data_IF_887825368068
#
_entry.id   IF_887825368068
#
_cell.length_a   1.000
_cell.length_b   1.000
_cell.length_c   1.000
_cell.angle_alpha   90.00
_cell.angle_beta   90.00
_cell.angle_gamma   90.00
#
_symmetry.space_group_name_H-M   'P 1'
#
loop_
_entity.id
_entity.type
_entity.pdbx_description
1 polymer ?
#
# COMPACT_ATOMS: atom_id res chain seq x y z
N UNK A 1 10.80 8.62 1.75
CA UNK A 1 10.52 8.82 0.11
C UNK A 1 11.71 8.98 -1.05
N UNK A 2 11.42 8.81 -1.75
CA UNK A 2 12.98 8.34 -2.69
C UNK A 2 12.59 9.70 -4.07
N UNK A 3 12.92 10.15 -4.63
CA UNK A 3 12.52 10.92 -5.78
C UNK A 3 13.09 10.81 -7.16
N UNK A 4 13.06 11.26 -7.62
CA UNK A 4 14.46 11.04 -9.31
C UNK A 4 13.61 11.66 -10.51
N UNK A 5 14.69 12.17 -10.97
CA UNK A 5 14.60 13.01 -12.58
C UNK A 5 15.46 12.29 -13.66
N UNK A 6 15.04 10.88 -14.32
CA UNK A 6 15.92 9.93 -15.26
C UNK A 6 15.92 11.35 -16.30
N UNK A 7 15.02 12.37 -16.39
CA UNK A 7 15.32 13.27 -17.81
C UNK A 7 14.18 14.27 -17.66
N UNK A 8 14.48 15.42 -19.09
CA UNK A 8 12.89 16.40 -18.71
C UNK A 8 11.50 15.63 -18.79
N UNK A 9 11.61 14.67 -19.43
CA UNK A 9 10.14 14.17 -19.83
C UNK A 9 10.00 13.56 -18.77
N UNK A 10 10.88 12.34 -17.73
CA UNK A 10 10.75 11.13 -16.70
C UNK A 10 10.62 11.86 -15.07
N UNK A 11 9.96 11.14 -14.67
CA UNK A 11 10.12 11.76 -13.15
C UNK A 11 9.51 10.78 -12.07
N UNK A 12 10.23 9.81 -11.61
CA UNK A 12 9.64 8.96 -10.58
C UNK A 12 9.83 9.02 -8.83
N UNK A 13 9.23 8.13 -8.09
CA UNK A 13 8.86 8.29 -6.80
C UNK A 13 8.62 6.99 -6.13
N UNK A 14 9.22 6.28 -5.76
CA UNK A 14 9.38 5.44 -4.54
C UNK A 14 9.27 5.50 -2.87
N UNK A 15 8.36 4.97 -2.47
CA UNK A 15 8.34 5.17 -0.89
C UNK A 15 8.92 3.97 -0.34
N UNK A 16 9.00 3.47 0.74
CA UNK A 16 9.07 1.74 1.63
C UNK A 16 8.58 2.45 2.79
N UNK A 17 7.13 1.42 3.37
CA UNK A 17 7.27 2.22 5.06
C UNK A 17 6.79 0.20 5.51
N UNK A 18 7.40 0.00 7.02
CA UNK A 18 7.35 -0.72 7.95
C UNK A 18 6.48 -0.30 8.92
N UNK A 19 5.39 -1.10 9.13
CA UNK A 19 4.08 -0.49 10.09
C UNK A 19 4.02 -1.89 10.76
N UNK A 20 3.88 -2.57 12.16
CA UNK A 20 4.06 -3.06 12.92
C UNK A 20 3.19 -3.04 14.54
N UNK A 21 2.79 -4.33 14.89
CA UNK A 21 2.10 -4.33 16.17
C UNK A 21 2.85 -4.20 17.33
N UNK A 22 2.94 -3.03 17.92
CA UNK A 22 3.91 -3.19 19.14
C UNK A 22 3.64 -3.76 20.51
N UNK A 23 2.07 -4.10 20.43
CA UNK A 23 1.58 -4.95 21.87
C UNK A 23 0.23 -5.81 21.08
N UNK A 24 1.41 -7.13 21.26
CA UNK A 24 0.41 -8.05 20.58
C UNK A 24 -0.32 -8.41 21.07
N UNK A 25 -1.06 -8.63 22.17
CA UNK A 25 -2.42 -9.22 22.80
C UNK A 25 -2.08 -10.37 23.07
N UNK A 26 -0.84 -11.05 23.71
CA UNK A 26 -0.50 -12.47 23.52
C UNK A 26 -0.40 -13.37 22.51
N UNK A 27 -0.50 -12.83 21.00
CA UNK A 27 -0.06 -13.27 19.74
C UNK A 27 1.79 -13.49 19.69
N UNK A 28 2.08 -14.52 19.59
CA UNK A 28 3.30 -14.62 19.87
C UNK A 28 4.18 -14.08 18.31
N UNK A 29 3.62 -14.36 17.49
CA UNK A 29 3.80 -13.84 15.95
C UNK A 29 3.00 -12.56 15.56
N UNK A 30 3.92 -11.19 15.77
CA UNK A 30 2.48 -10.28 15.70
C UNK A 30 2.68 -9.87 14.50
N UNK A 31 1.57 -9.36 13.91
CA UNK A 31 1.11 -8.63 12.55
C UNK A 31 2.23 -7.52 12.40
N UNK A 32 2.60 -7.71 11.63
CA UNK A 32 3.78 -6.57 10.52
C UNK A 32 3.26 -6.46 9.00
N UNK A 33 3.87 -5.34 8.75
CA UNK A 33 2.78 -4.79 6.86
C UNK A 33 4.62 -4.27 6.49
N UNK A 34 4.76 -4.70 5.06
CA UNK A 34 6.13 -4.11 4.25
C UNK A 34 5.35 -3.38 3.23
N UNK A 35 4.92 -2.16 3.04
CA UNK A 35 4.50 -1.23 2.00
C UNK A 35 5.77 -0.67 0.89
N UNK A 36 5.48 -0.90 0.08
CA UNK A 36 6.16 -0.56 -1.07
C UNK A 36 4.85 0.00 -1.99
N UNK A 37 5.58 1.62 -2.44
CA UNK A 37 4.94 3.08 -3.58
C UNK A 37 5.25 2.92 -4.27
N UNK A 38 5.49 3.16 -6.10
CA UNK A 38 5.94 3.44 -6.65
C UNK A 38 4.67 4.57 -7.34
N UNK A 39 5.49 5.87 -8.31
CA UNK A 39 4.89 6.96 -8.47
C UNK A 39 5.78 7.01 -10.03
N UNK A 40 5.31 7.09 -11.61
CA UNK A 40 5.56 7.47 -12.22
C UNK A 40 4.80 8.67 -12.96
N UNK A 41 5.92 9.37 -13.72
CA UNK A 41 5.65 10.61 -14.32
C UNK A 41 6.21 11.16 -15.86
N UNK A 42 4.89 10.98 -16.53
CA UNK A 42 5.71 11.15 -17.71
C UNK A 42 5.30 12.83 -18.48
N UNK A 43 5.99 13.72 -19.14
CA UNK A 43 5.64 15.24 -19.22
C UNK A 43 5.72 14.60 -20.65
N UNK A 44 4.55 14.73 -21.26
CA UNK A 44 3.70 14.88 -22.85
C UNK A 44 4.40 16.60 -23.40
N UNK A 45 4.28 17.22 -22.63
CA UNK A 45 4.45 18.99 -22.55
C UNK A 45 4.30 19.43 -21.80
N UNK A 46 4.30 20.80 -21.50
CA UNK A 46 4.41 21.69 -20.31
C UNK A 46 3.05 21.90 -19.71
N UNK A 47 2.04 21.30 -20.13
CA UNK A 47 0.80 20.96 -20.31
C UNK A 47 0.05 19.79 -19.62
N UNK A 48 0.74 18.78 -20.30
CA UNK A 48 -0.13 17.42 -19.95
C UNK A 48 0.91 16.30 -19.63
N UNK A 49 0.43 15.38 -18.81
CA UNK A 49 1.37 14.54 -18.35
C UNK A 49 0.35 13.39 -18.38
N UNK A 50 0.87 12.30 -18.41
CA UNK A 50 0.61 11.06 -17.65
C UNK A 50 1.14 10.63 -16.64
N UNK A 51 0.29 10.07 -15.69
CA UNK A 51 1.25 9.12 -14.80
C UNK A 51 0.79 7.65 -14.38
N UNK A 52 1.35 6.91 -13.55
CA UNK A 52 0.79 5.69 -12.79
C UNK A 52 1.21 5.46 -11.46
N UNK A 53 0.67 5.19 -10.66
CA UNK A 53 1.12 4.97 -8.71
C UNK A 53 0.55 3.05 -8.92
N UNK A 54 1.57 3.00 -8.33
CA UNK A 54 1.43 1.34 -8.10
C UNK A 54 1.70 1.21 -6.49
N UNK A 55 1.20 0.24 -5.59
CA UNK A 55 1.79 -0.19 -4.38
C UNK A 55 1.35 -1.64 -4.15
N UNK A 56 2.19 -1.88 -3.25
CA UNK A 56 2.47 -3.35 -2.43
C UNK A 56 2.17 -3.70 -1.56
N UNK A 57 2.03 -4.53 -1.28
CA UNK A 57 1.71 -4.64 0.67
C UNK A 57 1.68 -6.52 1.27
N UNK A 58 2.76 -6.65 1.66
CA UNK A 58 3.09 -7.49 2.65
C UNK A 58 3.15 -7.59 3.86
N UNK A 59 1.58 -8.39 4.14
CA UNK A 59 1.40 -8.68 5.77
C UNK A 59 2.04 -10.32 6.48
N UNK A 60 2.84 -9.84 7.22
CA UNK A 60 3.51 -11.19 8.09
C UNK A 60 2.43 -11.26 9.58
N UNK A 61 3.15 -12.26 9.88
CA UNK A 61 2.52 -13.01 11.37
C UNK A 61 0.72 -12.92 11.31
N UNK A 62 0.01 -12.16 12.61
CA UNK A 62 -1.16 -12.99 12.67
C UNK A 62 -1.45 -11.26 13.83
N UNK A 63 -3.23 -11.16 13.86
CA UNK A 63 -3.68 -10.23 14.28
C UNK A 63 -4.73 -10.56 15.31
N UNK A 64 -5.46 -9.53 15.82
CA UNK A 64 -7.03 -10.35 16.07
C UNK A 64 -7.98 -9.37 15.23
N UNK A 65 -8.91 -10.47 14.91
CA UNK A 65 -10.25 -10.27 13.92
C UNK A 65 -10.54 -8.98 14.66
N UNK A 66 -11.48 -8.43 13.50
CA UNK A 66 -12.08 -7.24 13.91
C UNK A 66 -13.50 -7.52 15.22
N UNK A 67 -13.21 -6.50 15.86
CA UNK A 67 -14.15 -6.96 17.23
C UNK A 67 -16.07 -7.26 17.15
N UNK A 68 -16.22 -7.69 16.10
CA UNK A 68 -17.78 -8.23 15.52
C UNK A 68 -17.92 -9.71 15.32
N UNK A 69 -18.85 -10.06 15.68
CA UNK A 69 -19.01 -11.52 14.93
C UNK A 69 -18.46 -12.70 15.63
N UNK A 70 -18.85 -13.60 15.12
CA UNK A 70 -18.71 -15.05 15.88
C UNK A 70 -16.91 -15.36 16.19
N UNK A 71 -16.15 -14.78 15.21
CA UNK A 71 -14.73 -14.88 15.73
C UNK A 71 -14.13 -13.37 16.68
N UNK A 72 -14.92 -12.87 16.75
CA UNK A 72 -14.27 -11.71 18.01
C UNK A 72 -13.19 -11.52 18.74
N UNK A 73 -12.34 -11.04 18.22
CA UNK A 73 -11.05 -11.20 19.58
C UNK A 73 -10.37 -12.63 19.26
N UNK A 74 -10.53 -13.12 17.83
CA UNK A 74 -9.45 -14.62 17.94
C UNK A 74 -8.57 -14.09 17.11
N UNK A 75 -7.16 -14.95 17.45
CA UNK A 75 -6.20 -14.50 16.63
C UNK A 75 -6.05 -15.01 14.89
N UNK A 76 -6.59 -14.28 13.98
CA UNK A 76 -6.33 -14.79 12.55
C UNK A 76 -5.07 -14.20 11.81
N UNK A 77 -4.64 -14.34 10.91
CA UNK A 77 -3.94 -14.52 9.85
C UNK A 77 -3.98 -12.83 9.66
N UNK A 78 -2.94 -12.27 9.65
CA UNK A 78 -2.75 -10.79 9.08
C UNK A 78 -3.17 -10.76 7.65
N UNK A 79 -3.80 -9.75 7.11
CA UNK A 79 -3.62 -9.63 5.65
C UNK A 79 -3.46 -8.10 5.13
N UNK A 80 -3.26 -8.21 4.15
CA UNK A 80 -2.73 -6.85 3.07
C UNK A 80 -4.20 -6.58 2.89
N UNK A 81 -3.89 -4.93 2.73
CA UNK A 81 -4.18 -3.78 2.67
C UNK A 81 -3.78 -2.20 2.19
N UNK A 82 -4.41 -1.70 1.02
CA UNK A 82 -3.81 -0.70 0.62
C UNK A 82 -4.42 0.74 0.94
N UNK A 83 -3.40 1.39 1.66
CA UNK A 83 -4.42 2.95 1.87
C UNK A 83 -5.92 2.81 2.66
N UNK A 84 -6.38 3.94 2.77
CA UNK A 84 -7.90 3.81 3.02
C UNK A 84 -9.30 3.32 1.96
N UNK A 85 -8.80 3.59 0.95
CA UNK A 85 -9.28 3.22 -0.75
C UNK A 85 -9.74 1.74 -0.37
N UNK A 86 -8.93 0.91 -0.25
CA UNK A 86 -9.04 -0.52 0.25
C UNK A 86 -9.31 -1.23 1.40
N UNK A 87 -9.60 -0.10 2.66
CA UNK A 87 -9.62 -0.63 3.74
C UNK A 87 -11.03 -1.75 4.05
N UNK A 88 -12.59 -1.42 3.36
CA UNK A 88 -13.41 -2.27 3.22
C UNK A 88 -13.37 -3.33 2.53
N UNK A 89 -12.11 -3.37 1.68
CA UNK A 89 -11.85 -5.07 0.89
C UNK A 89 -10.33 -5.32 0.95
N UNK A 90 -10.16 -6.03 2.31
CA UNK A 90 -8.74 -6.33 2.16
C UNK A 90 -8.39 -7.42 1.59
N UNK A 91 -7.15 -7.84 1.01
CA UNK A 91 -6.73 -8.90 0.23
C UNK A 91 -7.03 -10.35 1.09
N UNK A 92 -7.70 -11.32 0.73
CA UNK A 92 -8.24 -12.77 1.62
C UNK A 92 -7.22 -13.50 1.33
N UNK A 93 -5.37 -13.17 0.85
CA UNK A 93 -3.99 -13.81 1.12
C UNK A 93 -3.66 -11.96 1.95
N UNK A 94 -1.75 -12.81 2.32
CA UNK A 94 -0.91 -12.02 2.68
C UNK A 94 -0.51 -10.86 1.97
N UNK A 95 -0.98 -10.65 0.72
CA UNK A 95 -0.31 -9.93 -0.33
C UNK A 95 -1.19 -9.31 -0.50
N UNK A 96 -1.01 -8.27 -1.51
CA UNK A 96 -2.26 -6.97 -1.83
C UNK A 96 -1.23 -6.08 -3.15
N UNK A 97 -1.66 -6.17 -4.04
CA UNK A 97 -1.44 -4.64 -5.15
C UNK A 97 -2.56 -4.36 -5.73
N UNK A 98 -1.77 -3.19 -5.75
CA UNK A 98 -3.37 -2.24 -6.63
C UNK A 98 -1.97 -0.98 -7.33
N UNK A 99 -2.93 -1.17 -8.37
CA UNK A 99 -2.36 0.36 -9.62
C UNK A 99 -3.50 1.25 -9.97
N UNK A 100 -3.34 1.77 -10.56
CA UNK A 100 -3.61 3.35 -11.24
C UNK A 100 -2.97 3.93 -11.97
N UNK A 101 -3.37 4.58 -12.74
CA UNK A 101 -3.09 5.56 -14.25
C UNK A 101 -4.25 6.62 -14.86
N UNK A 102 -3.27 7.75 -14.82
CA UNK A 102 -4.08 8.89 -15.18
C UNK A 102 -3.44 9.50 -16.06
N UNK A 103 -4.08 11.00 -16.29
CA UNK A 103 -3.74 11.86 -17.52
C UNK A 103 -4.08 13.47 -16.39
N UNK A 104 -3.08 14.28 -16.14
CA UNK A 104 -2.75 15.50 -16.09
C UNK A 104 -2.92 16.72 -17.22
N UNK A 105 -4.04 18.05 -16.82
CA UNK A 105 -3.86 19.03 -17.97
C UNK A 105 -4.07 19.86 -17.09
N UNK A 106 -3.24 21.08 -17.69
CA UNK A 106 -2.92 22.50 -17.19
C UNK A 106 -2.92 23.22 -17.87
N UNK A 107 -4.35 23.83 -17.67
CA UNK A 107 -4.67 25.28 -18.62
C UNK A 107 -4.05 26.23 -18.00
#
# INVERSE_FOLDING_TARGET
MLHWKASSAWDFGAGYSYTWTSKANGITSAASYHQFNLSQYYSLSKRTGFYALEAYQRANGNTLSAPTGNTAGHQVTANATLGDGFQGVPSATRNMFGAGVGIIHRF
#
